data_IF_857755925203
#
_entry.id   IF_857755925203
#
_cell.length_a   1.000
_cell.length_b   1.000
_cell.length_c   1.000
_cell.angle_alpha   90.00
_cell.angle_beta   90.00
_cell.angle_gamma   90.00
#
_symmetry.space_group_name_H-M   'P 1'
#
loop_
_entity.id
_entity.type
_entity.pdbx_description
1 polymer ?
#
# COMPACT_ATOMS: atom_id res chain seq x y z
N UNK A 1 1.85 -12.79 -16.46
CA UNK A 1 1.32 -11.60 -16.83
C UNK A 1 1.67 -10.20 -16.16
N UNK A 2 1.42 -9.54 -17.32
CA UNK A 2 2.68 -8.11 -17.33
C UNK A 2 2.48 -7.54 -16.05
N UNK A 3 3.71 -6.60 -15.17
CA UNK A 3 3.45 -6.23 -13.98
C UNK A 3 2.30 -4.82 -14.57
N UNK A 4 1.10 -4.91 -13.99
CA UNK A 4 0.11 -3.68 -14.13
C UNK A 4 0.93 -2.84 -12.88
N UNK A 5 1.23 -1.39 -13.03
CA UNK A 5 1.38 -0.34 -11.69
C UNK A 5 0.15 0.52 -11.90
N UNK A 6 -0.44 0.17 -10.71
CA UNK A 6 -1.56 1.33 -10.50
C UNK A 6 -1.18 2.64 -9.61
N UNK A 7 -0.85 4.10 -10.16
CA UNK A 7 -0.75 5.27 -9.29
C UNK A 7 -1.68 5.30 -8.40
N UNK A 8 -1.49 5.95 -7.18
CA UNK A 8 -2.28 5.83 -6.34
C UNK A 8 -2.39 7.16 -5.45
N UNK A 9 -3.50 7.55 -4.74
CA UNK A 9 -3.07 8.89 -3.59
C UNK A 9 -3.79 8.37 -2.47
N UNK A 10 -2.82 8.76 -1.56
CA UNK A 10 -3.22 8.08 0.37
C UNK A 10 -4.44 8.98 0.40
N UNK A 11 -5.59 8.29 0.53
CA UNK A 11 -6.78 9.01 1.03
C UNK A 11 -6.86 9.17 2.28
N UNK A 12 -6.08 8.46 3.37
CA UNK A 12 -6.67 8.15 4.53
C UNK A 12 -5.02 7.80 4.98
N UNK A 13 -5.11 8.24 6.58
CA UNK A 13 -4.49 7.17 7.35
C UNK A 13 -4.93 7.43 8.98
N UNK A 14 -4.89 6.23 8.96
CA UNK A 14 -5.30 5.78 10.51
C UNK A 14 -4.18 5.06 11.32
N UNK A 15 -3.83 5.75 12.28
CA UNK A 15 -3.18 5.18 13.79
C UNK A 15 -3.91 4.26 14.47
N UNK A 16 -3.85 2.81 14.25
CA UNK A 16 -3.93 2.10 15.12
C UNK A 16 -3.24 1.75 16.42
N UNK A 17 -1.70 1.63 16.26
CA UNK A 17 -1.27 1.72 17.34
C UNK A 17 0.28 2.91 17.25
N UNK A 18 1.03 3.06 18.72
CA UNK A 18 2.27 4.04 18.06
C UNK A 18 3.18 3.45 17.03
N UNK A 19 3.15 1.88 17.06
CA UNK A 19 3.74 1.61 15.72
C UNK A 19 3.21 0.82 14.50
N UNK A 20 1.80 1.14 14.35
CA UNK A 20 1.09 0.82 13.16
C UNK A 20 0.50 1.62 12.75
N UNK A 21 0.39 1.42 11.30
CA UNK A 21 -0.62 2.72 10.92
C UNK A 21 -1.31 2.21 9.50
N UNK A 22 -2.77 2.11 9.37
CA UNK A 22 -3.49 1.91 8.54
C UNK A 22 -3.28 2.82 7.30
N UNK A 23 -3.15 2.58 5.69
CA UNK A 23 -2.73 3.84 4.76
C UNK A 23 -3.85 3.23 3.75
N UNK A 24 -4.86 3.97 3.55
CA UNK A 24 -5.92 3.99 2.34
C UNK A 24 -5.16 4.47 0.81
N UNK A 25 -5.05 3.37 0.02
CA UNK A 25 -4.72 4.20 -1.58
C UNK A 25 -5.44 3.73 -2.43
N UNK A 26 -5.91 5.29 -2.54
CA UNK A 26 -7.32 5.37 -3.62
C UNK A 26 -6.33 4.97 -4.84
N UNK A 27 -7.15 4.60 -5.96
CA UNK A 27 -6.64 4.41 -7.23
C UNK A 27 -7.55 5.72 -8.03
N UNK A 28 -6.74 5.54 -9.22
CA UNK A 28 -7.39 6.61 -10.38
C UNK A 28 -8.59 6.40 -10.73
N UNK A 29 -9.41 7.06 -11.13
CA UNK A 29 -10.66 7.04 -11.74
C UNK A 29 -10.62 6.04 -12.99
N UNK A 30 -11.33 5.16 -12.86
CA UNK A 30 -11.40 3.68 -13.87
C UNK A 30 -10.63 2.94 -13.76
N UNK A 31 -9.21 2.78 -12.65
CA UNK A 31 -8.59 1.62 -12.53
C UNK A 31 -9.83 0.55 -12.33
N UNK A 32 -9.55 -0.46 -12.96
CA UNK A 32 -10.27 -1.82 -12.74
C UNK A 32 -9.45 -2.72 -11.75
N UNK A 33 -8.93 -2.28 -10.32
CA UNK A 33 -7.81 -3.31 -9.89
C UNK A 33 -8.73 -4.43 -8.69
N UNK A 34 -8.84 -5.68 -9.26
CA UNK A 34 -9.64 -7.02 -8.36
C UNK A 34 -8.25 -7.51 -7.88
N UNK A 35 -8.46 -8.55 -6.70
CA UNK A 35 -7.67 -9.28 -5.90
C UNK A 35 -8.51 -10.12 -5.29
N UNK A 36 -7.84 -11.08 -4.92
CA UNK A 36 -8.11 -12.39 -3.71
C UNK A 36 -7.74 -12.28 -2.59
N UNK A 37 -8.30 -12.37 -1.40
CA UNK A 37 -7.95 -12.22 -0.11
C UNK A 37 -6.98 -12.65 0.10
N UNK A 38 -5.84 -12.70 0.92
CA UNK A 38 -4.47 -13.27 1.04
C UNK A 38 -3.74 -13.25 -0.07
N UNK A 39 -3.49 -12.12 -0.64
CA UNK A 39 -2.36 -11.19 -1.93
C UNK A 39 -2.22 -10.05 -1.44
N UNK A 40 -1.04 -10.01 -1.85
CA UNK A 40 0.02 -8.30 -1.29
C UNK A 40 -0.09 -7.76 -2.74
N UNK A 41 0.72 -6.18 -2.41
CA UNK A 41 1.02 -5.31 -4.01
C UNK A 41 2.67 -5.44 -3.62
N UNK A 42 2.99 -4.79 -4.92
CA UNK A 42 4.71 -4.37 -4.65
C UNK A 42 4.59 -2.98 -4.54
N UNK A 43 4.65 -2.32 -3.18
CA UNK A 43 4.69 -0.62 -3.11
C UNK A 43 6.07 0.18 -3.81
N UNK A 44 5.65 0.72 -4.70
CA UNK A 44 6.53 1.57 -5.31
C UNK A 44 7.23 2.83 -4.51
N UNK A 45 8.48 2.67 -3.54
CA UNK A 45 8.96 3.38 -2.68
C UNK A 45 9.97 4.38 -3.15
N UNK A 46 9.96 5.84 -3.55
CA UNK A 46 10.83 6.56 -3.87
C UNK A 46 12.25 6.78 -2.84
N UNK A 47 13.24 6.63 -3.20
CA UNK A 47 14.36 6.11 -1.88
C UNK A 47 15.48 6.92 -2.94
N UNK A 48 16.46 7.60 -1.97
CA UNK A 48 18.18 8.06 -2.71
C UNK A 48 18.44 8.22 -4.54
N UNK A 49 17.26 8.88 -4.87
CA UNK A 49 17.36 8.81 -6.40
C UNK A 49 16.91 7.51 -7.15
N UNK A 50 16.20 6.43 -6.89
CA UNK A 50 15.89 5.83 -7.26
C UNK A 50 14.80 5.10 -6.38
N UNK A 51 13.86 4.17 -6.80
CA UNK A 51 12.63 3.49 -6.39
C UNK A 51 12.97 1.94 -5.84
N UNK A 52 12.66 1.95 -4.48
CA UNK A 52 12.73 0.39 -3.50
C UNK A 52 11.40 0.23 -3.98
N UNK A 53 11.30 -1.39 -4.17
CA UNK A 53 9.93 -1.95 -4.20
C UNK A 53 9.89 -3.14 -2.59
N UNK A 54 8.98 -2.99 -2.44
CA UNK A 54 8.33 -3.45 -0.52
C UNK A 54 7.57 -4.47 -0.87
N UNK A 55 7.20 -5.54 -0.50
CA UNK A 55 5.54 -6.22 -0.48
C UNK A 55 4.62 -6.00 0.44
N UNK A 56 3.14 -5.48 -0.13
CA UNK A 56 2.70 -5.37 1.36
C UNK A 56 1.30 -5.99 1.07
N UNK A 57 0.85 -7.28 2.24
CA UNK A 57 -0.57 -7.57 2.55
C UNK A 57 -1.51 -6.77 2.24
N UNK A 58 -2.53 -7.11 0.80
CA UNK A 58 -3.87 -6.09 1.08
C UNK A 58 -4.40 -6.67 2.05
N UNK A 59 -5.09 -5.48 3.27
CA UNK A 59 -5.64 -5.51 4.88
C UNK A 59 -7.44 -4.98 4.69
N UNK A 60 -7.75 -4.39 3.22
CA UNK A 60 -9.15 -4.51 2.85
C UNK A 60 -9.82 -5.61 2.07
N UNK A 61 -11.42 -5.70 2.25
CA UNK A 61 -11.94 -6.58 1.56
C UNK A 61 -11.39 -6.60 0.08
N UNK A 62 -11.88 -7.61 -0.86
CA UNK A 62 -11.67 -7.52 -2.12
C UNK A 62 -12.99 -6.98 -2.51
N UNK A 63 -14.15 -6.53 -2.05
CA UNK A 63 -15.43 -5.90 -2.17
C UNK A 63 -15.37 -3.99 -1.75
N UNK A 64 -14.24 -4.06 -1.23
CA UNK A 64 -13.60 -2.69 -1.24
C UNK A 64 -13.22 -2.41 -2.70
N UNK A 65 -13.91 -1.85 -3.27
CA UNK A 65 -13.59 -1.21 -5.00
C UNK A 65 -13.22 0.09 -5.32
N UNK A 66 -12.02 0.25 -6.10
CA UNK A 66 -11.87 1.97 -5.90
C UNK A 66 -10.31 2.22 -4.86
N UNK A 67 -10.43 1.41 -3.94
CA UNK A 67 -8.97 1.35 -3.26
C UNK A 67 -8.84 0.49 -2.46
N UNK A 68 -7.50 0.25 -1.94
CA UNK A 68 -7.09 -0.57 -1.09
C UNK A 68 -6.14 0.21 0.31
N UNK A 69 -6.47 -0.97 1.45
CA UNK A 69 -6.23 -0.41 2.82
C UNK A 69 -4.62 -1.41 3.19
N UNK A 70 -3.83 -0.77 3.27
CA UNK A 70 -2.49 -1.14 3.70
C UNK A 70 -2.12 -0.84 5.44
N UNK A 71 -1.94 -2.29 6.48
CA UNK A 71 -1.47 -1.98 7.43
C UNK A 71 0.48 -1.88 7.45
N UNK A 72 0.40 -1.13 7.64
CA UNK A 72 2.08 -0.87 8.03
C UNK A 72 2.42 -1.14 9.12
N UNK A 73 3.75 -1.46 10.06
CA UNK A 73 3.97 -1.47 10.90
C UNK A 73 5.59 -0.68 10.96
N UNK A 74 5.84 0.38 11.47
CA UNK A 74 7.05 1.01 11.75
C UNK A 74 8.13 -0.24 12.91
N UNK A 75 8.98 -0.18 12.26
CA UNK A 75 10.30 -0.56 12.20
C UNK A 75 11.53 0.10 12.78
N UNK A 76 11.81 0.10 13.88
CA UNK A 76 12.69 1.00 14.10
C UNK A 76 14.41 0.52 13.48
N UNK A 77 14.86 1.76 12.54
CA UNK A 77 15.87 1.49 11.72
C UNK A 77 15.66 0.79 10.25
N UNK A 78 14.11 0.55 10.42
CA UNK A 78 13.51 -0.13 8.85
C UNK A 78 13.80 0.48 7.63
N UNK A 79 14.66 0.05 6.73
CA UNK A 79 14.31 0.42 5.28
C UNK A 79 13.54 1.50 4.54
N UNK A 80 12.15 0.77 4.86
CA UNK A 80 11.04 1.25 4.02
C UNK A 80 9.71 1.16 4.53
N UNK A 81 9.51 0.95 6.22
CA UNK A 81 8.53 2.07 7.32
C UNK A 81 8.94 2.52 7.74
N UNK A 82 10.15 3.27 7.68
CA UNK A 82 10.02 4.79 8.00
C UNK A 82 9.89 5.67 7.22
N UNK A 83 9.17 5.56 6.06
CA UNK A 83 8.87 6.38 4.59
C UNK A 83 7.06 6.66 4.90
N UNK A 84 6.65 5.71 5.89
CA UNK A 84 5.51 6.14 5.85
C UNK A 84 4.61 6.41 7.57
#
# INVERSE_FOLDING_TARGET
MPKASYPTTVEAIQILTPTVKVFRLRFQPGADFRFIAGQYVMVDIPKDGGVIQKAYSIASSPMQVGSIDLCIKLVEGGYVSTYF
#
